data_IF_596812373691
#
_entry.id   IF_596812373691
#
_cell.length_a   1.000
_cell.length_b   1.000
_cell.length_c   1.000
_cell.angle_alpha   90.00
_cell.angle_beta   90.00
_cell.angle_gamma   90.00
#
_symmetry.space_group_name_H-M   'P 1'
#
loop_
_entity.id
_entity.type
_entity.pdbx_description
1 polymer ?
#
# COMPACT_ATOMS: atom_id res chain seq x y z
N UNK A 1 7.59 -5.64 6.61
CA UNK A 1 5.85 -5.56 5.67
C UNK A 1 5.44 -4.43 5.34
N UNK A 2 4.47 -4.06 6.70
CA UNK A 2 3.47 -3.38 7.10
C UNK A 2 3.53 -2.16 6.50
N UNK A 3 4.65 -1.16 6.58
CA UNK A 3 5.43 0.08 6.35
C UNK A 3 4.85 -0.48 4.68
N UNK A 4 5.68 -1.18 4.06
CA UNK A 4 5.45 -1.08 2.84
C UNK A 4 3.93 -0.71 2.40
N UNK A 5 3.17 -1.97 2.71
CA UNK A 5 1.78 -1.88 2.63
C UNK A 5 1.43 -0.32 2.41
N UNK A 6 1.66 0.31 3.74
CA UNK A 6 0.79 1.90 3.63
C UNK A 6 1.76 2.47 2.99
N UNK A 7 2.76 2.66 2.56
CA UNK A 7 3.64 3.33 1.55
C UNK A 7 3.32 3.37 0.29
N UNK A 8 2.18 2.10 -0.20
CA UNK A 8 2.09 1.87 -1.52
C UNK A 8 0.48 3.13 -1.75
N UNK A 9 -0.39 2.57 -0.93
CA UNK A 9 -1.44 3.70 -0.72
C UNK A 9 -0.99 5.05 -0.61
N UNK A 10 -0.22 5.39 -0.10
CA UNK A 10 0.33 6.82 -0.23
C UNK A 10 0.88 6.80 -1.56
N UNK A 11 1.69 5.84 -2.21
CA UNK A 11 2.36 6.31 -3.20
C UNK A 11 1.17 6.38 -4.41
N UNK A 12 0.28 5.29 -4.42
CA UNK A 12 -1.20 5.62 -5.44
C UNK A 12 -2.05 7.12 -5.19
N UNK A 13 -2.25 7.56 -3.64
CA UNK A 13 -2.58 9.08 -4.03
C UNK A 13 -1.85 10.03 -4.52
N UNK A 14 -0.51 9.90 -4.18
CA UNK A 14 0.86 11.21 -4.81
C UNK A 14 0.96 10.68 -6.31
N UNK A 15 1.00 9.43 -7.06
CA UNK A 15 0.90 9.00 -8.13
C UNK A 15 0.24 8.66 -9.24
N UNK A 16 -0.94 8.29 -8.59
CA UNK A 16 -1.85 7.32 -9.47
C UNK A 16 -1.82 5.98 -9.49
N UNK A 17 -2.80 4.99 -9.76
CA UNK A 17 -2.28 3.43 -9.73
C UNK A 17 -1.25 3.07 -10.73
N UNK A 18 -1.83 3.70 -12.11
CA UNK A 18 -0.20 3.35 -13.06
C UNK A 18 1.00 4.12 -12.88
N UNK A 19 1.15 5.21 -11.85
CA UNK A 19 2.48 5.75 -11.63
C UNK A 19 3.19 4.81 -10.68
N UNK A 20 2.80 4.23 -10.39
CA UNK A 20 3.40 3.61 -9.10
C UNK A 20 4.54 2.38 -9.16
N UNK A 21 5.48 2.46 -8.45
CA UNK A 21 6.41 1.57 -8.83
C UNK A 21 7.61 1.15 -7.65
N UNK A 22 7.96 -0.31 -7.24
CA UNK A 22 8.17 -0.53 -6.26
C UNK A 22 9.33 0.17 -6.13
N UNK A 23 9.60 0.98 -6.74
CA UNK A 23 11.21 2.74 -6.48
C UNK A 23 10.53 3.45 -5.88
N UNK A 24 8.92 3.64 -6.19
CA UNK A 24 8.79 5.01 -5.54
C UNK A 24 8.15 4.60 -4.21
N UNK A 25 7.56 3.39 -3.94
CA UNK A 25 7.44 2.72 -2.61
C UNK A 25 7.95 2.63 -1.87
N UNK A 26 9.21 1.80 -1.87
CA UNK A 26 10.56 1.58 -1.55
C UNK A 26 10.95 3.02 -0.83
N UNK A 27 10.98 4.41 -1.44
CA UNK A 27 11.54 5.56 -1.13
C UNK A 27 10.36 5.68 0.03
N UNK A 28 9.42 6.28 -0.32
CA UNK A 28 7.96 6.34 0.48
C UNK A 28 7.90 5.50 1.95
N UNK A 29 8.30 4.77 1.66
CA UNK A 29 8.46 3.63 2.93
C UNK A 29 9.63 3.55 3.64
N UNK A 30 10.23 4.07 2.67
CA UNK A 30 12.31 4.53 4.11
C UNK A 30 12.97 3.38 4.29
N UNK A 31 12.62 2.43 2.73
CA UNK A 31 13.11 1.02 2.57
C UNK A 31 14.54 0.75 1.96
N UNK A 32 14.84 -0.11 1.75
CA UNK A 32 16.18 -0.42 0.41
C UNK A 32 15.28 -1.40 -0.02
N UNK A 33 15.40 -1.08 -1.63
CA UNK A 33 14.48 -1.50 -2.72
C UNK A 33 14.71 -2.85 -2.62
N UNK A 34 15.81 -3.69 -2.23
CA UNK A 34 15.39 -5.24 -2.27
C UNK A 34 14.15 -5.36 -1.19
N UNK A 35 13.62 -4.74 -0.56
CA UNK A 35 13.39 -5.21 0.04
C UNK A 35 11.70 -5.66 -0.37
N UNK A 36 11.49 -5.13 -1.37
CA UNK A 36 10.11 -5.21 -2.19
C UNK A 36 10.44 -6.84 -2.96
N UNK A 37 11.05 -7.31 -3.30
CA UNK A 37 11.66 -8.16 -3.96
C UNK A 37 11.50 -9.23 -3.07
N UNK A 38 11.62 -8.93 -1.51
CA UNK A 38 11.81 -10.11 -0.65
C UNK A 38 10.49 -10.11 -0.09
N UNK A 39 10.22 -9.56 0.27
CA UNK A 39 8.39 -9.41 0.83
C UNK A 39 7.43 -9.64 -0.03
N UNK A 40 7.10 -9.31 -1.22
CA UNK A 40 6.44 -9.08 -2.36
C UNK A 40 7.06 -9.35 -3.89
N UNK A 41 6.01 -10.47 -4.38
CA UNK A 41 5.81 -10.98 -5.52
C UNK A 41 6.12 -10.01 -6.79
N UNK A 42 5.44 -8.46 -6.61
CA UNK A 42 4.69 -7.97 -8.03
C UNK A 42 4.71 -6.76 -7.37
N UNK A 43 4.11 -5.50 -8.13
CA UNK A 43 3.36 -4.49 -8.09
C UNK A 43 1.67 -4.76 -7.44
N UNK A 44 1.43 -6.02 -8.68
CA UNK A 44 -0.72 -6.29 -7.87
C UNK A 44 -0.44 -6.88 -6.67
N UNK A 45 0.19 -7.64 -6.29
CA UNK A 45 0.33 -7.61 -4.68
C UNK A 45 0.37 -6.83 -3.64
N UNK A 46 1.33 -6.30 -3.66
CA UNK A 46 1.22 -4.77 -3.23
C UNK A 46 0.16 -4.20 -2.96
N UNK A 47 -0.55 -3.70 -4.18
CA UNK A 47 -1.99 -3.04 -4.33
C UNK A 47 -3.31 -3.74 -4.00
N UNK A 48 -2.84 -5.15 -4.11
CA UNK A 48 -3.88 -5.48 -3.57
C UNK A 48 -4.20 -6.10 -2.03
N UNK A 49 -3.15 -6.29 -1.22
CA UNK A 49 -2.50 -5.53 0.46
C UNK A 49 -3.15 -4.33 1.12
N UNK A 50 -2.49 -3.25 0.02
CA UNK A 50 -2.71 -1.96 0.25
C UNK A 50 -4.52 -2.13 0.10
N UNK A 51 -4.97 -1.85 -0.52
CA UNK A 51 -6.47 -2.13 -1.04
C UNK A 51 -7.39 -2.94 0.06
N UNK A 52 -7.01 -3.91 0.13
CA UNK A 52 -7.82 -5.21 1.86
C UNK A 52 -7.63 -3.91 2.59
N UNK A 53 -6.41 -3.77 3.24
CA UNK A 53 -6.04 -2.73 4.79
C UNK A 53 -6.91 -2.02 4.93
N UNK A 54 -6.96 -0.90 3.28
CA UNK A 54 -7.68 0.00 3.42
C UNK A 54 -8.84 -0.14 3.25
N UNK A 55 -9.93 -1.38 2.73
CA UNK A 55 -11.17 -1.63 2.84
C UNK A 55 -11.54 -2.16 4.60
N UNK A 56 -10.77 -2.65 4.50
CA UNK A 56 -10.96 -3.14 6.06
C UNK A 56 -11.17 -2.35 7.09
N UNK A 57 -10.49 -1.14 7.27
CA UNK A 57 -9.98 0.05 8.08
C UNK A 57 -11.21 0.92 7.62
N UNK A 58 -11.70 1.03 6.41
CA UNK A 58 -13.12 1.97 6.08
C UNK A 58 -14.67 1.02 6.55
N UNK A 59 -14.51 0.03 6.36
CA UNK A 59 -15.53 -1.16 6.94
C UNK A 59 -15.40 -0.69 8.17
N UNK A 60 -14.70 -0.86 9.10
CA UNK A 60 -15.12 -0.57 10.47
C UNK A 60 -15.28 1.00 10.66
N UNK A 61 -14.49 1.90 10.17
CA UNK A 61 -15.11 3.53 9.95
C UNK A 61 -16.50 3.38 9.52
N UNK A 62 -17.38 2.94 8.95
CA UNK A 62 -18.64 2.77 8.07
C UNK A 62 -19.51 2.60 9.50
N UNK A 63 -19.27 1.29 10.21
CA UNK A 63 -20.39 0.38 11.24
C UNK A 63 -20.43 1.28 12.28
N UNK A 64 -19.02 1.73 12.90
CA UNK A 64 -19.15 3.18 13.79
C UNK A 64 -19.68 4.32 13.27
N UNK A 65 -19.55 4.91 12.57
CA UNK A 65 -20.83 5.75 12.18
C UNK A 65 -22.44 5.42 12.00
N UNK A 66 -22.65 4.42 11.63
CA UNK A 66 -23.43 3.86 11.57
C UNK A 66 -24.35 3.41 12.71
N UNK A 67 -23.80 3.10 13.70
CA UNK A 67 -24.37 2.23 14.52
C UNK A 67 -24.71 3.65 15.62
#
# INVERSE_FOLDING_TARGET
>A
RDKIVQATLDAVIIHGIHGVTHRKIAMIAEVPLGSMTYYFSGIDELLMEAFERFTDTMSVQYQAFFA
#
